data_IF_582842698635
#
_entry.id   IF_582842698635
#
_cell.length_a   1.000
_cell.length_b   1.000
_cell.length_c   1.000
_cell.angle_alpha   90.00
_cell.angle_beta   90.00
_cell.angle_gamma   90.00
#
_symmetry.space_group_name_H-M   'P 1'
#
loop_
_entity.id
_entity.type
_entity.pdbx_description
1 polymer ?
#
# COMPACT_ATOMS: atom_id res chain seq x y z
N UNK A 1 -20.19 -5.84 -22.61
CA UNK A 1 -20.47 -4.26 -22.92
C UNK A 1 -19.28 -3.70 -23.20
N UNK A 2 -19.60 -2.41 -24.01
CA UNK A 2 -18.70 -1.22 -24.59
C UNK A 2 -18.10 -0.75 -23.03
N UNK A 3 -17.13 -0.39 -21.99
CA UNK A 3 -16.64 0.89 -21.62
C UNK A 3 -15.76 1.48 -21.97
N UNK A 4 -15.95 2.76 -21.11
CA UNK A 4 -14.70 3.86 -21.32
C UNK A 4 -14.06 4.21 -19.91
N UNK A 5 -13.15 4.33 -20.13
CA UNK A 5 -12.06 4.95 -19.26
C UNK A 5 -11.72 6.84 -19.37
N UNK A 6 -12.23 7.46 -18.87
CA UNK A 6 -12.04 8.86 -18.91
C UNK A 6 -10.92 9.70 -18.13
N UNK A 7 -10.06 10.34 -18.34
CA UNK A 7 -9.07 11.09 -17.36
C UNK A 7 -9.40 11.96 -17.45
N UNK A 8 -8.92 12.63 -16.72
CA UNK A 8 -9.16 14.19 -16.49
C UNK A 8 -8.91 15.19 -17.11
N UNK A 9 -7.80 14.77 -17.93
CA UNK A 9 -7.01 15.84 -18.79
C UNK A 9 -7.74 15.71 -20.34
N UNK A 10 -8.31 14.77 -20.03
CA UNK A 10 -9.54 14.86 -21.38
C UNK A 10 -9.35 13.01 -22.57
N UNK A 11 -8.17 12.97 -21.96
CA UNK A 11 -8.36 11.66 -22.86
C UNK A 11 -9.23 10.08 -22.77
N UNK A 12 -9.89 9.53 -23.41
CA UNK A 12 -11.08 8.66 -23.26
C UNK A 12 -10.11 7.12 -23.78
N UNK A 13 -10.25 6.20 -23.52
CA UNK A 13 -10.43 5.27 -23.89
C UNK A 13 -11.53 3.89 -23.78
N UNK A 14 -11.45 3.84 -25.24
CA UNK A 14 -12.87 2.76 -25.45
C UNK A 14 -12.12 1.21 -25.13
N UNK A 15 -12.70 0.25 -24.49
CA UNK A 15 -12.76 -0.92 -23.65
C UNK A 15 -13.68 -1.61 -23.76
N UNK A 16 -13.73 -3.08 -23.02
CA UNK A 16 -15.15 -3.85 -22.66
C UNK A 16 -14.96 -4.39 -21.17
N UNK A 17 -16.25 -3.67 -20.59
CA UNK A 17 -16.38 -4.09 -18.98
C UNK A 17 -16.68 -5.41 -18.94
N UNK A 18 -15.66 -5.68 -18.07
CA UNK A 18 -15.82 -6.84 -17.18
C UNK A 18 -15.87 -6.47 -15.58
N UNK A 19 -15.91 -7.70 -14.46
CA UNK A 19 -16.20 -7.43 -13.37
C UNK A 19 -17.69 -6.89 -13.05
N UNK A 20 -17.60 -6.04 -11.85
CA UNK A 20 -18.88 -5.31 -11.39
C UNK A 20 -19.72 -4.21 -12.71
N UNK A 21 -20.83 -3.92 -13.12
CA UNK A 21 -21.43 -3.17 -14.02
C UNK A 21 -21.90 -1.67 -13.68
N UNK A 22 -20.71 -0.88 -13.15
CA UNK A 22 -20.85 0.11 -12.25
C UNK A 22 -20.36 1.62 -12.99
N UNK A 23 -20.19 2.42 -12.67
CA UNK A 23 -19.85 3.51 -12.41
C UNK A 23 -18.95 3.79 -11.45
N UNK A 24 -17.85 4.33 -11.76
CA UNK A 24 -16.76 4.90 -10.77
C UNK A 24 -15.76 5.62 -10.75
N UNK A 25 -15.55 6.89 -9.70
CA UNK A 25 -14.24 7.87 -10.15
C UNK A 25 -13.34 7.04 -9.10
N UNK A 26 -12.25 7.96 -9.37
CA UNK A 26 -11.04 6.58 -8.94
C UNK A 26 -9.59 7.76 -8.97
N UNK A 27 -9.24 7.92 -8.07
CA UNK A 27 -7.53 8.60 -8.76
C UNK A 27 -6.74 7.03 -9.64
N UNK A 28 -6.35 7.47 -10.63
CA UNK A 28 -5.85 6.47 -11.71
C UNK A 28 -4.27 6.32 -11.11
N UNK A 29 -3.83 5.17 -11.40
CA UNK A 29 -2.73 4.84 -10.73
C UNK A 29 -2.17 3.62 -11.86
N UNK A 30 -0.39 3.51 -11.39
CA UNK A 30 -0.61 2.08 -12.68
C UNK A 30 0.82 1.40 -11.62
N UNK A 31 0.31 -0.16 -11.68
CA UNK A 31 1.52 -0.96 -11.18
C UNK A 31 2.25 -2.09 -12.40
N UNK A 32 3.86 -1.98 -11.80
CA UNK A 32 4.50 -2.61 -12.96
C UNK A 32 4.91 -3.87 -12.95
N UNK A 33 3.89 -5.04 -11.87
CA UNK A 33 4.68 -6.47 -11.13
C UNK A 33 4.08 -7.21 -13.02
N UNK A 34 4.37 -7.97 -12.99
CA UNK A 34 4.13 -9.15 -13.78
C UNK A 34 3.49 -10.36 -13.37
N UNK A 35 3.22 -10.32 -11.73
CA UNK A 35 2.55 -11.50 -11.36
C UNK A 35 1.48 -10.72 -9.91
N UNK A 36 0.93 -11.84 -9.38
CA UNK A 36 0.80 -10.97 -7.73
C UNK A 36 -0.70 -9.93 -8.44
N UNK A 37 -0.90 -10.35 -8.74
CA UNK A 37 -2.75 -9.23 -9.23
C UNK A 37 -3.82 -9.69 -8.01
N UNK A 38 -3.44 -10.94 -7.75
CA UNK A 38 -4.79 -10.76 -6.46
C UNK A 38 -3.99 -10.30 -5.28
N UNK A 39 -3.26 -10.13 -5.07
CA UNK A 39 -2.17 -10.03 -3.81
C UNK A 39 -2.00 -8.12 -3.97
N UNK A 40 -2.22 -7.31 -5.70
CA UNK A 40 -2.30 -6.06 -5.97
C UNK A 40 -3.83 -5.72 -5.34
N UNK A 41 -4.79 -6.68 -6.28
CA UNK A 41 -6.36 -6.19 -5.50
C UNK A 41 -6.67 -6.32 -3.95
N UNK A 42 -5.72 -6.55 -2.95
CA UNK A 42 -6.10 -7.15 -1.74
C UNK A 42 -5.41 -6.41 -0.94
N UNK A 43 -4.75 -5.20 -1.80
CA UNK A 43 -4.07 -4.68 -0.79
C UNK A 43 -4.44 -3.16 -0.14
N UNK A 44 -4.99 -2.89 1.02
CA UNK A 44 -5.35 -2.05 1.61
C UNK A 44 -5.56 -0.51 1.06
N UNK A 45 -3.65 -0.09 0.71
CA UNK A 45 -2.84 1.03 0.18
C UNK A 45 -3.78 1.45 -1.05
N UNK A 46 -4.10 0.80 -1.81
CA UNK A 46 -4.90 1.12 -2.94
C UNK A 46 -6.19 1.47 -2.76
N UNK A 47 -6.93 1.53 -1.64
CA UNK A 47 -8.48 1.80 -1.59
C UNK A 47 -8.37 3.13 -2.14
N UNK A 48 -9.60 3.57 -2.61
CA UNK A 48 -9.69 4.73 -3.50
C UNK A 48 -9.52 5.14 -5.50
N UNK A 49 -8.61 4.40 -5.43
CA UNK A 49 -7.61 3.89 -6.61
C UNK A 49 -7.94 2.95 -7.62
N UNK A 50 -7.85 3.51 -8.56
CA UNK A 50 -8.13 2.58 -10.29
C UNK A 50 -7.04 1.90 -10.82
N UNK A 51 -6.35 1.02 -10.70
CA UNK A 51 -5.31 0.69 -11.07
C UNK A 51 -4.80 -0.27 -12.45
N UNK A 52 -4.17 0.51 -13.07
CA UNK A 52 -3.57 0.22 -14.51
C UNK A 52 -2.53 -1.03 -14.01
N UNK A 53 -2.86 -2.11 -14.21
CA UNK A 53 -1.66 -3.57 -14.64
C UNK A 53 -1.38 -3.27 -16.03
N UNK A 54 0.39 -2.87 -15.93
CA UNK A 54 0.48 -2.76 -17.21
C UNK A 54 1.75 -4.07 -17.48
N UNK A 55 1.20 -5.27 -16.83
CA UNK A 55 1.45 -6.29 -17.82
C UNK A 55 0.31 -7.05 -18.38
N UNK A 56 0.54 -7.15 -19.72
CA UNK A 56 -0.96 -7.15 -20.49
C UNK A 56 -1.63 -8.24 -20.58
N UNK A 57 -1.56 -9.90 -19.74
CA UNK A 57 -2.27 -10.81 -19.88
C UNK A 57 -2.18 -10.56 -18.13
N UNK A 58 -4.16 -10.52 -17.98
CA UNK A 58 -3.86 -10.78 -16.61
C UNK A 58 -5.37 -11.66 -16.45
N UNK A 59 -5.16 -12.82 -15.07
CA UNK A 59 -6.30 -13.50 -14.64
C UNK A 59 -5.90 -14.65 -15.08
N UNK A 60 -4.54 -15.29 -15.63
CA UNK A 60 -4.13 -16.20 -16.25
C UNK A 60 -4.20 -17.73 -15.11
N UNK A 61 -3.95 -17.38 -13.84
CA UNK A 61 -3.39 -18.11 -12.91
C UNK A 61 -4.90 -18.04 -12.04
N UNK A 62 -5.90 -17.59 -12.22
CA UNK A 62 -7.03 -17.04 -11.06
C UNK A 62 -7.19 -16.54 -10.00
N UNK A 63 -7.81 -16.85 -9.19
CA UNK A 63 -8.09 -16.42 -7.89
C UNK A 63 -7.49 -17.33 -6.90
N UNK A 64 -6.43 -17.44 -5.69
CA UNK A 64 -6.07 -18.42 -5.06
C UNK A 64 -5.84 -17.34 -4.01
N UNK A 65 -7.02 -17.76 -2.75
CA UNK A 65 -7.63 -16.64 -1.93
C UNK A 65 -6.19 -16.88 -0.22
N UNK A 66 -5.35 -18.36 -0.89
CA UNK A 66 -4.48 -18.59 0.19
C UNK A 66 -3.27 -16.94 0.08
N UNK A 67 -3.64 -16.66 -1.45
CA UNK A 67 -2.65 -15.18 -1.83
C UNK A 67 -3.08 -13.98 -1.13
N UNK A 68 -4.34 -13.59 -0.41
CA UNK A 68 -4.89 -12.69 -0.32
C UNK A 68 -4.16 -11.75 0.79
N UNK A 69 -4.05 -10.67 0.75
CA UNK A 69 -3.82 -9.75 1.44
C UNK A 69 -4.42 -8.97 2.53
N UNK A 70 -5.90 -9.00 2.66
CA UNK A 70 -6.80 -8.50 3.45
C UNK A 70 -7.95 -9.29 3.42
N UNK A 71 -9.01 -8.97 3.62
CA UNK A 71 -10.34 -9.64 3.80
C UNK A 71 -10.75 -9.26 1.93
N UNK A 72 -10.55 -8.27 1.56
CA UNK A 72 -11.08 -8.17 0.35
C UNK A 72 -10.79 -7.42 -0.54
N UNK A 73 -11.14 -7.13 -1.79
CA UNK A 73 -10.44 -6.62 -2.63
C UNK A 73 -10.51 -4.46 -2.16
N UNK A 74 -9.88 -3.58 -2.26
CA UNK A 74 -9.88 -2.22 -2.09
C UNK A 74 -9.99 -1.42 -3.11
N UNK A 75 -9.42 -2.11 -4.21
CA UNK A 75 -9.70 -0.98 -5.85
C UNK A 75 -10.56 -0.70 -6.07
N UNK A 76 -11.24 0.73 -6.52
CA UNK A 76 -12.25 1.66 -6.89
C UNK A 76 -12.80 0.72 -8.30
N UNK A 77 -11.42 0.27 -8.86
CA UNK A 77 -11.37 -0.01 -10.70
C UNK A 77 -9.86 -0.91 -11.14
N UNK A 78 -10.10 -1.91 -11.86
CA UNK A 78 -9.08 -2.27 -12.15
C UNK A 78 -9.14 -2.52 -13.74
N UNK A 79 -7.73 -2.37 -13.95
CA UNK A 79 -7.74 -1.83 -16.09
C UNK A 79 -6.57 -2.25 -16.55
N UNK A 80 -6.98 -3.52 -17.67
CA UNK A 80 -5.79 -4.25 -17.83
C UNK A 80 -6.34 -4.27 -19.64
N UNK A 81 -4.90 -4.69 -19.98
CA UNK A 81 -4.86 -5.03 -21.22
C UNK A 81 -5.74 -5.73 -21.79
N UNK A 82 -5.83 -6.87 -21.35
CA UNK A 82 -6.23 -8.31 -21.96
C UNK A 82 -6.57 -9.08 -20.29
N UNK A 83 -7.67 -9.64 -20.20
CA UNK A 83 -8.76 -10.56 -19.35
C UNK A 83 -8.36 -11.99 -19.93
N UNK A 84 -7.45 -12.97 -19.32
CA UNK A 84 -7.29 -14.53 -19.65
C UNK A 84 -8.80 -14.52 -19.42
N UNK A 85 -9.37 -15.79 -20.83
CA UNK A 85 -10.68 -16.08 -20.72
C UNK A 85 -10.61 -17.41 -19.94
N UNK A 86 -9.44 -18.19 -20.05
CA UNK A 86 -9.60 -19.50 -19.07
C UNK A 86 -8.41 -19.46 -18.02
N UNK A 87 -8.73 -19.30 -16.85
CA UNK A 87 -7.58 -19.33 -15.71
C UNK A 87 -7.38 -20.98 -15.81
N UNK A 88 -5.94 -21.21 -15.34
CA UNK A 88 -5.37 -22.37 -15.13
C UNK A 88 -4.23 -22.08 -13.62
N UNK A 89 -4.49 -23.23 -12.91
CA UNK A 89 -3.51 -23.09 -11.62
C UNK A 89 -4.04 -24.31 -11.25
N UNK A 90 -3.21 -25.08 -10.23
CA UNK A 90 -3.82 -26.47 -9.48
C UNK A 90 -4.36 -25.78 -7.77
N UNK A 91 -4.01 -24.10 -7.66
CA UNK A 91 -4.57 -23.47 -6.50
C UNK A 91 -6.05 -22.93 -6.67
N UNK A 92 -6.45 -22.90 -7.85
CA UNK A 92 -7.24 -21.77 -8.47
C UNK A 92 -8.89 -22.64 -7.97
N UNK A 93 -9.17 -21.32 -7.08
CA UNK A 93 -10.77 -21.49 -6.99
C UNK A 93 -11.76 -20.70 -7.64
N UNK A 94 -11.50 -19.98 -8.43
CA UNK A 94 -12.71 -18.71 -9.26
C UNK A 94 -11.55 -18.30 -10.40
N UNK A 95 -12.72 -17.62 -11.56
CA UNK A 95 -11.99 -16.71 -12.07
C UNK A 95 -11.84 -15.42 -11.52
N UNK A 96 -11.12 -14.77 -12.22
CA UNK A 96 -10.49 -12.87 -11.59
C UNK A 96 -12.03 -12.15 -11.83
N UNK A 97 -12.80 -12.75 -12.83
CA UNK A 97 -14.11 -11.45 -13.34
C UNK A 97 -14.94 -11.66 -12.47
N UNK A 98 -15.29 -13.35 -11.90
CA UNK A 98 -16.38 -13.35 -11.08
C UNK A 98 -16.10 -13.26 -9.73
N UNK A 99 -14.65 -13.00 -8.85
CA UNK A 99 -14.26 -12.49 -7.60
C UNK A 99 -14.85 -11.24 -8.07
N UNK A 100 -14.17 -10.36 -9.13
CA UNK A 100 -14.36 -8.98 -9.29
C UNK A 100 -16.06 -8.99 -9.20
N UNK A 101 -17.01 -10.09 -9.73
CA UNK A 101 -18.56 -9.24 -9.65
C UNK A 101 -18.65 -9.38 -8.27
N UNK A 102 -18.48 -10.40 -7.88
CA UNK A 102 -18.77 -10.56 -6.36
C UNK A 102 -18.25 -9.27 -5.16
N UNK A 103 -17.11 -9.35 -5.70
CA UNK A 103 -16.78 -7.60 -4.82
C UNK A 103 -17.23 -6.54 -5.06
N UNK A 104 -18.01 -6.30 -6.50
CA UNK A 104 -18.82 -5.00 -6.85
C UNK A 104 -17.23 -4.00 -7.18
N UNK A 105 -16.41 -4.64 -7.92
CA UNK A 105 -15.41 -4.23 -8.47
C UNK A 105 -15.67 -4.00 -10.14
N UNK A 106 -15.60 -2.61 -10.66
CA UNK A 106 -16.01 -2.47 -12.06
C UNK A 106 -13.98 -2.57 -12.69
N UNK A 107 -14.23 -3.53 -13.58
CA UNK A 107 -12.93 -3.20 -14.85
C UNK A 107 -13.41 -3.30 -16.46
N UNK A 108 -12.68 -2.72 -16.78
CA UNK A 108 -12.24 -2.71 -18.04
C UNK A 108 -11.03 -3.32 -18.85
N UNK A 109 -10.90 -3.67 -19.93
CA UNK A 109 -9.97 -4.68 -20.73
C UNK A 109 -10.11 -4.21 -21.82
N UNK A 110 -9.46 -4.51 -22.93
CA UNK A 110 -8.93 -4.12 -23.92
C UNK A 110 -8.11 -2.69 -24.28
N UNK A 111 -7.78 -2.07 -23.43
CA UNK A 111 -7.59 -0.99 -23.77
C UNK A 111 -6.08 -0.63 -23.80
N UNK A 112 -5.08 0.64 -24.12
CA UNK A 112 -3.83 0.57 -24.47
C UNK A 112 -3.08 1.13 -22.85
N UNK A 113 -2.86 0.14 -22.40
CA UNK A 113 -2.29 0.19 -20.23
C UNK A 113 -1.25 1.11 -20.74
N UNK A 114 -0.38 0.83 -22.08
CA UNK A 114 0.80 1.53 -22.30
C UNK A 114 0.72 2.59 -22.37
N UNK A 115 -0.39 3.17 -23.01
CA UNK A 115 -0.37 4.78 -23.13
C UNK A 115 -0.63 5.50 -22.20
N UNK A 116 -1.84 4.99 -21.40
CA UNK A 116 -2.22 5.40 -20.10
C UNK A 116 -1.06 5.56 -19.23
N UNK A 117 -0.33 4.38 -19.08
CA UNK A 117 1.22 4.50 -18.26
C UNK A 117 2.25 5.47 -18.52
N UNK A 118 1.81 6.13 -19.90
CA UNK A 118 2.78 7.09 -20.28
C UNK A 118 2.28 8.73 -19.84
N UNK A 119 1.15 8.47 -19.99
CA UNK A 119 0.23 9.72 -19.78
C UNK A 119 0.36 10.07 -18.10
N UNK A 120 0.30 8.87 -17.35
CA UNK A 120 0.50 8.98 -16.17
C UNK A 120 1.87 9.35 -15.60
N UNK A 121 2.97 9.24 -16.13
CA UNK A 121 4.12 9.32 -16.50
C UNK A 121 4.05 10.88 -16.66
N UNK A 122 4.03 11.20 -17.73
CA UNK A 122 4.30 12.72 -17.98
C UNK A 122 3.11 13.33 -17.29
N UNK A 123 2.18 13.39 -16.92
CA UNK A 123 1.36 14.18 -15.84
C UNK A 123 1.27 13.86 -14.87
N UNK A 124 1.31 13.26 -14.00
CA UNK A 124 1.01 12.47 -12.26
C UNK A 124 0.09 11.65 -12.62
N UNK A 125 -0.35 11.10 -11.29
CA UNK A 125 -1.60 10.23 -11.11
C UNK A 125 -2.46 11.42 -11.25
N UNK A 126 -4.17 10.68 -11.68
CA UNK A 126 -4.89 11.32 -11.64
C UNK A 126 -6.14 11.02 -12.12
N UNK A 127 -7.21 12.03 -11.49
CA UNK A 127 -8.63 11.50 -11.81
C UNK A 127 -9.17 10.70 -12.71
N UNK A 128 -9.67 9.84 -12.48
CA UNK A 128 -10.39 9.23 -13.49
C UNK A 128 -11.57 8.41 -13.46
N UNK A 129 -12.56 8.30 -14.44
CA UNK A 129 -14.04 7.50 -14.22
C UNK A 129 -14.15 6.10 -15.67
N UNK A 130 -14.46 4.96 -14.93
CA UNK A 130 -15.04 3.66 -15.22
C UNK A 130 -16.46 4.21 -15.61
N UNK A 131 -16.63 4.03 -16.98
CA UNK A 131 -18.83 4.40 -17.33
C UNK A 131 -18.44 2.99 -18.55
N UNK A 132 -19.79 2.65 -18.28
CA UNK A 132 -20.56 1.68 -19.41
C UNK A 132 -21.77 2.69 -20.51
N UNK A 133 -21.40 3.77 -20.04
CA UNK A 133 -22.58 4.77 -20.50
C UNK A 133 -21.84 5.36 -21.57
N UNK A 134 -22.38 5.18 -23.21
CA UNK A 134 -21.89 5.70 -24.33
C UNK A 134 -22.28 7.63 -24.40
N UNK A 135 -22.96 7.75 -23.61
CA UNK A 135 -23.97 9.27 -23.80
C UNK A 135 -23.40 9.89 -22.56
N UNK A 136 -21.92 9.51 -22.56
CA UNK A 136 -20.87 10.51 -21.46
C UNK A 136 -20.85 12.36 -21.90
N UNK A 137 -20.57 13.31 -20.95
CA UNK A 137 -20.61 14.70 -21.15
C UNK A 137 -19.49 14.88 -20.76
N UNK A 138 -18.21 15.10 -21.59
CA UNK A 138 -16.77 15.43 -20.66
C UNK A 138 -16.91 16.71 -19.89
N UNK A 139 -17.95 17.74 -20.41
CA UNK A 139 -17.69 19.12 -19.61
C UNK A 139 -18.39 19.02 -18.28
N UNK A 140 -19.33 18.04 -17.92
CA UNK A 140 -19.41 17.47 -16.85
C UNK A 140 -18.65 16.48 -15.89
N UNK A 141 -18.25 15.78 -16.31
CA UNK A 141 -17.49 14.72 -15.90
C UNK A 141 -15.98 15.31 -15.61
N UNK A 142 -14.74 16.25 -16.60
CA UNK A 142 -13.91 16.60 -16.23
C UNK A 142 -13.64 17.56 -14.96
N UNK A 143 -14.69 18.10 -14.57
CA UNK A 143 -14.23 19.09 -13.13
C UNK A 143 -14.48 18.15 -12.04
N UNK A 144 -15.18 16.81 -12.00
CA UNK A 144 -15.21 16.58 -11.04
C UNK A 144 -13.81 15.10 -10.68
N UNK A 145 -13.86 14.64 -11.52
CA UNK A 145 -12.35 14.14 -11.76
C UNK A 145 -11.37 14.87 -11.16
N UNK A 146 -11.22 16.58 -11.54
CA UNK A 146 -10.37 16.92 -11.09
C UNK A 146 -10.23 17.38 -9.44
N UNK A 147 -11.48 17.29 -8.97
CA UNK A 147 -11.61 17.55 -7.23
C UNK A 147 -11.86 16.10 -6.83
N UNK A 148 -11.55 15.17 -7.35
CA UNK A 148 -11.87 13.87 -7.07
C UNK A 148 -10.31 13.91 -5.69
N UNK A 149 -10.33 13.13 -4.35
CA UNK A 149 -9.37 13.12 -3.82
C UNK A 149 -9.98 12.18 -2.89
N UNK A 150 -8.88 11.16 -3.13
CA UNK A 150 -9.62 10.16 -1.81
C UNK A 150 -9.16 10.51 -0.57
N UNK A 151 -9.98 10.21 0.69
CA UNK A 151 -10.41 10.99 1.84
C UNK A 151 -11.06 9.67 2.94
N UNK A 152 -10.61 9.84 4.25
CA UNK A 152 -10.70 8.92 4.68
C UNK A 152 -9.78 7.21 4.59
N UNK A 153 -9.10 7.19 3.91
CA UNK A 153 -8.41 6.14 3.67
C UNK A 153 -8.30 4.86 4.52
N UNK A 154 -7.66 5.92 5.25
CA UNK A 154 -7.45 4.66 6.51
C UNK A 154 -8.05 3.91 7.68
N UNK A 155 -9.11 5.26 8.05
CA UNK A 155 -10.88 4.81 8.48
C UNK A 155 -11.63 3.47 7.79
N UNK A 156 -11.21 4.09 6.70
CA UNK A 156 -12.18 2.88 5.75
C UNK A 156 -11.46 1.27 5.68
N UNK A 157 -10.32 1.34 5.74
CA UNK A 157 -9.45 -0.13 5.52
C UNK A 157 -8.59 -0.74 6.93
N UNK A 158 -9.00 0.36 7.91
CA UNK A 158 -8.54 -0.43 9.03
C UNK A 158 -9.51 -1.54 9.75
N UNK A 159 -9.16 -2.43 10.31
CA UNK A 159 -10.25 -3.24 11.30
C UNK A 159 -10.76 -2.15 12.34
N UNK A 160 -12.18 -2.75 12.55
CA UNK A 160 -12.84 -2.12 13.98
C UNK A 160 -12.99 -2.53 15.29
N UNK A 161 -12.31 -3.73 15.39
CA UNK A 161 -11.82 -4.52 16.02
C UNK A 161 -10.80 -4.74 16.70
N UNK A 162 -10.14 -5.22 18.00
CA UNK A 162 -9.23 -5.76 18.47
C UNK A 162 -8.87 -7.47 17.86
N UNK A 163 -8.05 -7.54 17.25
CA UNK A 163 -7.44 -8.80 16.87
C UNK A 163 -6.05 -9.58 17.62
N UNK A 164 -6.16 -10.86 17.57
CA UNK A 164 -5.17 -11.35 18.53
C UNK A 164 -5.10 -12.47 17.76
N UNK A 165 -3.59 -12.88 17.28
CA UNK A 165 -3.55 -14.01 16.95
C UNK A 165 -1.83 -14.56 17.65
N UNK A 166 -2.11 -15.65 18.67
CA UNK A 166 -1.29 -16.47 19.24
C UNK A 166 -0.49 -17.23 18.89
N UNK A 167 1.02 -16.60 19.73
CA UNK A 167 2.64 -17.13 19.86
C UNK A 167 3.01 -17.02 20.93
N UNK A 168 4.28 -18.17 21.17
CA UNK A 168 4.86 -18.21 22.11
C UNK A 168 6.35 -17.46 22.10
N UNK A 169 6.76 -16.42 21.59
CA UNK A 169 7.29 -15.30 21.33
C UNK A 169 7.28 -13.77 21.92
N UNK A 170 7.46 -12.89 21.14
CA UNK A 170 7.45 -11.50 21.74
C UNK A 170 6.32 -10.82 21.52
N UNK A 171 5.72 -9.93 22.13
CA UNK A 171 4.30 -9.61 22.50
C UNK A 171 4.38 -8.15 20.93
N UNK A 172 3.82 -8.33 20.13
CA UNK A 172 4.03 -7.66 19.40
C UNK A 172 2.88 -6.68 19.08
N UNK A 173 2.32 -5.51 19.15
CA UNK A 173 1.43 -4.59 19.36
C UNK A 173 0.85 -4.00 17.89
N UNK A 174 0.63 -4.42 16.78
CA UNK A 174 0.06 -3.75 15.72
C UNK A 174 -0.83 -3.07 15.74
N UNK A 175 -0.35 -1.81 14.71
CA UNK A 175 -1.08 -0.64 14.83
C UNK A 175 -1.78 -0.88 13.53
N UNK A 176 -3.15 -0.94 12.98
CA UNK A 176 -3.65 -1.37 11.79
C UNK A 176 -4.22 -0.73 10.76
N UNK A 177 -3.40 0.34 10.01
CA UNK A 177 -3.54 1.72 9.33
C UNK A 177 -4.54 0.90 7.25
N UNK A 178 -4.32 0.17 7.64
CA UNK A 178 -4.53 -0.94 6.19
C UNK A 178 -3.45 -1.76 5.99
N UNK A 179 -3.45 -2.99 7.28
CA UNK A 179 -2.50 -3.72 7.46
C UNK A 179 -2.12 -5.11 6.53
N UNK A 180 -1.26 -5.35 5.42
CA UNK A 180 -1.42 -6.80 4.82
C UNK A 180 -1.38 -7.65 5.81
N UNK A 181 -2.14 -9.14 5.21
CA UNK A 181 -2.05 -10.32 6.29
C UNK A 181 -0.64 -10.64 6.24
N UNK A 182 0.20 -10.47 4.99
CA UNK A 182 2.05 -10.91 5.27
C UNK A 182 2.93 -10.19 6.13
N UNK A 183 2.23 -9.35 6.48
CA UNK A 183 2.75 -8.49 7.74
C UNK A 183 2.66 -9.35 8.96
N UNK A 184 1.69 -9.81 9.49
CA UNK A 184 0.98 -10.59 10.50
C UNK A 184 1.86 -11.89 10.25
N UNK A 185 1.57 -12.51 9.10
CA UNK A 185 2.05 -13.73 8.60
C UNK A 185 3.64 -13.53 8.95
N UNK A 186 4.51 -12.47 8.65
CA UNK A 186 5.44 -12.24 8.91
C UNK A 186 5.95 -12.24 10.30
N UNK A 187 5.72 -12.02 11.34
CA UNK A 187 5.63 -11.52 12.51
C UNK A 187 5.18 -13.53 13.14
N UNK A 188 3.85 -14.06 12.97
CA UNK A 188 3.68 -15.43 13.35
C UNK A 188 4.51 -16.27 12.80
N UNK A 189 5.00 -16.13 11.88
CA UNK A 189 6.41 -16.94 11.34
C UNK A 189 7.67 -17.06 11.79
N UNK A 190 8.05 -15.90 12.96
CA UNK A 190 9.27 -15.83 14.02
C UNK A 190 8.34 -15.89 15.30
N UNK A 191 7.46 -16.59 15.56
CA UNK A 191 6.84 -17.15 16.87
C UNK A 191 6.33 -15.88 17.84
N UNK A 192 6.21 -14.84 17.15
CA UNK A 192 5.74 -13.55 17.75
C UNK A 192 3.91 -13.69 18.24
N UNK A 193 3.80 -12.64 19.50
CA UNK A 193 2.21 -12.94 20.05
C UNK A 193 1.70 -11.53 19.57
N UNK A 194 0.76 -11.62 18.61
CA UNK A 194 0.52 -10.56 18.08
C UNK A 194 -0.58 -9.80 18.28
N UNK A 195 -1.23 -8.95 18.53
CA UNK A 195 -2.31 -7.59 18.59
C UNK A 195 -2.39 -7.09 17.90
N UNK A 196 -3.31 -6.83 16.89
CA UNK A 196 -3.76 -5.92 16.16
C UNK A 196 -4.71 -4.86 16.15
N UNK A 197 -4.27 -3.75 16.82
CA UNK A 197 -4.86 -2.76 17.29
C UNK A 197 -5.64 -1.59 15.99
N UNK A 198 -7.10 -0.90 16.40
CA UNK A 198 -7.63 -0.44 15.26
C UNK A 198 -6.82 0.89 15.06
N UNK A 199 -6.85 1.90 14.11
CA UNK A 199 -5.62 2.88 13.55
C UNK A 199 -6.70 4.05 14.70
N UNK A 200 -7.38 3.93 15.00
CA UNK A 200 -7.77 5.01 16.45
C UNK A 200 -7.55 4.42 17.64
N UNK A 201 -6.69 3.73 18.09
CA UNK A 201 -6.92 3.30 18.91
C UNK A 201 -5.75 3.84 19.92
N UNK A 202 -5.57 4.34 21.03
CA UNK A 202 -4.60 5.71 21.88
C UNK A 202 -3.29 4.54 22.05
N UNK A 203 -2.52 5.69 22.27
CA UNK A 203 -1.17 4.97 22.28
C UNK A 203 -1.19 3.99 24.35
N UNK A 204 -1.87 5.08 25.18
CA UNK A 204 -1.99 4.81 26.68
C UNK A 204 -2.61 2.94 26.22
N UNK A 205 -3.62 2.93 25.30
CA UNK A 205 -3.77 1.15 25.45
C UNK A 205 -3.37 0.50 24.67
N UNK A 206 -2.43 0.29 23.80
CA UNK A 206 -1.67 -0.12 23.26
C UNK A 206 -0.36 -0.59 24.24
N UNK A 207 0.02 0.62 25.20
CA UNK A 207 1.50 0.68 26.24
C UNK A 207 0.68 -0.09 27.49
N UNK A 208 -0.61 0.28 27.77
CA UNK A 208 -0.82 -0.85 28.68
C UNK A 208 -1.27 -2.14 28.44
N UNK A 209 -0.72 -2.53 27.61
CA UNK A 209 -0.76 -4.75 27.26
C UNK A 209 0.30 -4.57 27.12
N UNK A 210 1.52 -3.70 27.45
CA UNK A 210 3.03 -4.24 27.69
C UNK A 210 3.43 -4.83 26.92
N UNK A 211 3.62 -4.36 25.26
CA UNK A 211 4.35 -5.33 24.05
C UNK A 211 5.75 -5.30 24.70
N UNK A 212 6.37 -5.84 23.94
CA UNK A 212 7.90 -6.02 23.63
C UNK A 212 8.44 -5.33 22.45
N UNK A 213 7.41 -4.75 21.54
CA UNK A 213 7.69 -4.44 20.25
C UNK A 213 6.23 -3.83 19.81
N UNK A 214 6.78 -2.45 18.90
CA UNK A 214 5.20 -2.09 18.33
C UNK A 214 5.68 -2.06 16.76
N UNK A 215 4.65 -2.53 16.05
CA UNK A 215 4.22 -2.38 14.68
C UNK A 215 3.37 -1.56 14.33
N UNK A 216 3.98 -0.38 13.23
CA UNK A 216 3.29 0.47 12.34
C UNK A 216 2.97 -0.28 10.89
N UNK A 217 1.57 -0.38 10.75
CA UNK A 217 2.00 -1.13 9.41
C UNK A 217 2.06 0.07 7.95
N UNK A 218 1.72 -0.63 6.97
CA UNK A 218 1.51 0.22 5.70
C UNK A 218 -0.21 0.83 5.52
N UNK A 219 -0.37 1.41 4.87
CA UNK A 219 -2.02 1.83 4.87
C UNK A 219 -2.19 2.63 3.24
N UNK A 220 -3.42 3.60 2.98
CA UNK A 220 -3.75 4.28 2.01
C UNK A 220 -3.81 5.82 2.67
N UNK A 221 -3.68 6.94 1.03
CA UNK A 221 -3.91 7.67 1.56
C UNK A 221 -2.84 8.80 1.64
N UNK A 222 -3.38 10.32 1.83
CA UNK A 222 -2.33 11.25 2.32
C UNK A 222 -1.96 11.15 3.85
N UNK A 223 -0.53 10.91 4.14
CA UNK A 223 -0.20 11.14 5.60
C UNK A 223 -0.76 11.78 6.73
N UNK A 224 -1.19 13.08 6.05
CA UNK A 224 -1.27 14.53 6.43
C UNK A 224 -2.46 14.36 6.81
N UNK A 225 -3.52 13.80 6.60
CA UNK A 225 -4.88 13.12 6.86
C UNK A 225 -5.24 12.77 8.06
N UNK A 226 -3.72 11.84 8.38
CA UNK A 226 -4.33 11.23 9.85
C UNK A 226 -3.45 12.29 10.80
N UNK A 227 -4.19 13.11 11.52
CA UNK A 227 -3.88 14.25 12.06
C UNK A 227 -4.17 13.57 13.35
N UNK A 228 -5.10 12.49 14.10
CA UNK A 228 -5.06 12.40 15.55
C UNK A 228 -4.33 11.01 15.52
N UNK A 229 -3.99 10.26 14.63
CA UNK A 229 -3.09 9.09 14.68
C UNK A 229 -1.62 9.36 14.72
N UNK A 230 -1.12 10.41 14.07
CA UNK A 230 0.02 11.38 14.10
C UNK A 230 0.07 11.61 15.98
N UNK A 231 -0.77 12.18 16.53
CA UNK A 231 -0.43 12.46 17.89
C UNK A 231 -0.23 11.17 18.50
N UNK A 232 -1.42 10.32 18.56
CA UNK A 232 -0.95 8.74 18.93
C UNK A 232 0.60 8.14 18.89
N UNK A 233 0.86 8.53 17.78
CA UNK A 233 2.09 7.72 17.46
C UNK A 233 3.13 8.02 18.16
N UNK A 234 3.21 9.92 18.09
CA UNK A 234 4.14 10.74 18.70
C UNK A 234 4.46 10.59 20.31
N UNK A 235 2.94 9.89 21.05
CA UNK A 235 3.51 9.45 22.23
C UNK A 235 4.32 7.84 22.52
N UNK A 236 3.80 7.15 21.27
CA UNK A 236 4.32 5.70 21.10
C UNK A 236 6.10 6.46 20.99
N UNK A 237 6.32 7.05 20.09
CA UNK A 237 7.77 7.49 19.93
C UNK A 237 8.42 7.93 21.27
N UNK A 238 7.77 8.47 22.33
CA UNK A 238 8.34 9.22 23.46
C UNK A 238 8.32 7.92 24.30
N UNK A 239 7.68 6.69 24.27
CA UNK A 239 7.94 5.32 25.23
C UNK A 239 9.75 4.96 24.71
N UNK A 240 9.89 4.43 25.33
CA UNK A 240 10.99 2.96 25.42
C UNK A 240 10.88 1.62 24.49
N UNK A 241 9.35 2.02 23.75
CA UNK A 241 9.36 0.17 23.35
C UNK A 241 9.86 0.39 22.00
N UNK A 242 10.49 -0.65 21.46
CA UNK A 242 11.13 -0.52 20.20
C UNK A 242 9.99 -0.74 19.23
N UNK A 243 9.94 -0.01 17.99
CA UNK A 243 9.04 0.20 16.70
C UNK A 243 9.83 0.18 15.66
N UNK A 244 8.68 -0.89 15.16
CA UNK A 244 8.96 -1.18 13.29
C UNK A 244 8.42 -0.35 12.25
N UNK A 245 8.06 0.38 11.39
CA UNK A 245 7.25 1.03 10.82
C UNK A 245 7.44 0.99 9.56
N UNK A 246 6.18 0.37 8.78
CA UNK A 246 6.06 0.32 7.14
C UNK A 246 5.50 1.13 6.46
N UNK A 247 5.92 1.92 5.37
CA UNK A 247 5.23 2.79 4.09
C UNK A 247 4.58 3.65 4.86
N UNK A 248 3.20 3.54 5.21
CA UNK A 248 2.38 4.58 5.82
C UNK A 248 2.96 4.65 7.27
N UNK A 249 3.01 3.57 7.47
CA UNK A 249 3.54 4.22 9.33
C UNK A 249 4.74 4.45 9.33
N UNK A 250 5.96 4.17 7.93
CA UNK A 250 7.37 4.62 8.09
C UNK A 250 6.99 6.63 7.91
N UNK A 251 5.86 6.94 6.78
CA UNK A 251 5.31 8.87 6.72
C UNK A 251 5.06 9.24 8.02
N UNK A 252 3.99 8.79 9.07
CA UNK A 252 3.53 9.07 10.03
C UNK A 252 4.76 9.17 10.95
N UNK A 253 5.32 8.47 11.26
CA UNK A 253 5.94 8.30 12.35
C UNK A 253 7.15 9.76 12.12
N UNK A 254 7.77 9.65 10.87
CA UNK A 254 8.34 11.00 10.62
C UNK A 254 7.86 12.73 10.71
N UNK A 255 6.31 12.43 10.29
CA UNK A 255 4.70 13.33 10.21
C UNK A 255 5.77 13.84 11.83
N UNK A 256 5.45 12.43 12.81
CA UNK A 256 4.98 12.61 14.46
C UNK A 256 6.66 13.26 15.02
N UNK A 257 7.51 13.16 14.26
CA UNK A 257 9.21 13.99 15.11
C UNK A 257 9.08 15.09 13.91
N UNK A 258 8.28 15.67 13.43
CA UNK A 258 8.23 17.10 12.91
C UNK A 258 8.95 17.18 11.33
N UNK A 259 9.20 16.02 10.70
CA UNK A 259 10.03 15.90 9.29
C UNK A 259 8.04 16.30 8.22
N UNK A 260 8.52 16.26 7.22
CA UNK A 260 7.28 16.66 6.19
C UNK A 260 7.31 15.69 4.93
N UNK A 261 5.82 15.36 4.37
CA UNK A 261 6.17 14.52 3.17
C UNK A 261 5.30 15.53 2.16
N UNK A 262 5.36 14.60 0.74
CA UNK A 262 5.30 15.56 -0.56
C UNK A 262 4.28 14.21 -1.24
N UNK A 263 3.31 14.64 -2.19
CA UNK A 263 2.98 13.72 -3.16
C UNK A 263 4.01 13.39 -4.14
N UNK A 264 4.57 12.60 -4.87
CA UNK A 264 5.18 12.65 -5.47
C UNK A 264 3.88 12.25 -7.17
N UNK A 265 4.91 12.75 -8.09
CA UNK A 265 3.70 12.50 -9.12
C UNK A 265 3.00 11.93 -10.01
N UNK A 266 4.09 10.27 -9.41
CA UNK A 266 3.30 9.09 -10.19
C UNK A 266 3.22 7.69 -8.83
N UNK A 267 4.23 7.97 -7.93
CA UNK A 267 4.55 7.28 -7.03
C UNK A 267 5.39 5.98 -7.50
N UNK A 268 5.47 4.77 -6.59
CA UNK A 268 6.56 3.92 -6.73
C UNK A 268 5.18 2.74 -6.63
N UNK A 269 5.27 2.09 -7.25
CA UNK A 269 4.06 0.62 -7.75
C UNK A 269 4.79 -0.11 -8.58
N UNK A 270 5.14 -1.28 -7.87
CA UNK A 270 5.86 -2.42 -8.38
C UNK A 270 6.87 -3.77 -7.54
N UNK A 271 7.19 -4.47 -7.88
CA UNK A 271 7.95 -5.71 -7.27
C UNK A 271 9.70 -5.23 -7.86
N UNK A 272 9.94 -4.34 -8.49
CA UNK A 272 11.02 -4.32 -9.43
C UNK A 272 12.03 -2.95 -8.93
N UNK A 273 11.40 -1.90 -7.41
CA UNK A 273 12.12 -1.00 -7.11
C UNK A 273 13.47 -1.41 -6.38
N UNK A 274 14.62 -0.64 -6.62
CA UNK A 274 16.14 -0.79 -6.31
C UNK A 274 16.13 -0.28 -5.22
N UNK A 275 16.25 -0.36 -3.99
CA UNK A 275 16.62 0.59 -3.03
C UNK A 275 17.93 -0.29 -2.11
N UNK A 276 19.06 0.99 -1.59
CA UNK A 276 19.90 0.86 -1.09
C UNK A 276 20.24 1.07 0.21
N UNK A 277 20.65 0.30 1.06
CA UNK A 277 21.13 0.00 2.58
C UNK A 277 22.14 1.25 2.70
N UNK A 278 22.46 2.56 2.95
CA UNK A 278 23.40 3.88 3.40
C UNK A 278 24.35 2.70 3.91
N UNK A 279 24.22 1.98 4.96
CA UNK A 279 25.41 1.51 6.29
C UNK A 279 25.80 0.46 5.59
N UNK A 280 25.42 -0.97 4.76
CA UNK A 280 26.02 -1.77 4.52
C UNK A 280 26.25 -1.63 2.56
N UNK A 281 25.77 -0.71 1.77
CA UNK A 281 26.12 -0.05 0.50
C UNK A 281 25.27 -1.43 -0.23
N UNK A 282 24.27 -2.43 0.08
CA UNK A 282 23.78 -3.26 -0.48
C UNK A 282 22.60 -2.57 -0.93
N UNK A 283 22.59 -3.07 -2.57
CA UNK A 283 21.06 -2.73 -2.93
C UNK A 283 20.15 -4.14 -3.61
N UNK A 284 18.58 -3.59 -2.67
CA UNK A 284 18.00 -4.81 -2.69
C UNK A 284 17.28 -4.30 -3.85
N UNK A 285 16.39 -5.49 -4.27
CA UNK A 285 14.97 -5.50 -5.24
C UNK A 285 13.63 -5.44 -4.37
N UNK A 286 13.03 -4.37 -3.91
CA UNK A 286 11.95 -4.49 -3.22
C UNK A 286 10.76 -4.29 -4.07
N UNK A 287 9.64 -4.45 -3.17
CA UNK A 287 8.13 -4.46 -3.69
C UNK A 287 7.74 -3.00 -2.90
N UNK A 288 6.95 -1.90 -3.66
CA UNK A 288 6.84 -0.65 -3.12
C UNK A 288 4.80 -0.57 -3.81
N UNK A 289 4.18 0.31 -3.09
CA UNK A 289 3.19 0.75 -3.28
C UNK A 289 2.71 2.25 -2.39
N UNK A 290 3.37 3.27 -2.89
CA UNK A 290 2.73 4.55 -2.13
C UNK A 290 2.90 5.69 -3.57
N UNK A 291 2.36 6.64 -2.55
CA UNK A 291 1.81 7.90 -3.79
C UNK A 291 3.05 8.99 -2.82
N UNK A 292 3.40 8.80 -1.66
CA UNK A 292 4.01 10.12 -0.58
C UNK A 292 5.26 9.64 -0.44
N UNK A 293 6.14 11.16 -0.60
CA UNK A 293 8.02 10.49 0.37
C UNK A 293 7.65 11.14 1.23
N UNK A 294 8.42 11.35 2.43
CA UNK A 294 9.45 12.28 3.05
C UNK A 294 10.38 13.00 2.71
N UNK A 295 10.33 14.21 2.66
CA UNK A 295 10.82 15.34 2.47
C UNK A 295 12.45 15.43 2.83
N UNK A 296 13.65 15.10 2.25
CA UNK A 296 15.24 15.26 2.96
C UNK A 296 15.46 15.90 3.55
N UNK A 297 14.99 17.30 3.13
CA UNK A 297 15.25 19.01 3.92
C UNK A 297 14.75 19.12 5.28
N UNK A 298 13.57 18.27 5.55
CA UNK A 298 13.01 18.72 6.68
C UNK A 298 13.08 17.35 8.10
N UNK A 299 14.06 16.18 7.52
CA UNK A 299 14.49 15.27 8.60
C UNK A 299 15.81 16.17 9.31
N UNK A 300 15.17 16.68 10.60
CA UNK A 300 16.19 16.71 11.76
C UNK A 300 17.13 15.80 11.90
N UNK A 301 18.41 16.04 11.45
CA UNK A 301 19.54 14.76 11.74
C UNK A 301 19.95 15.20 13.08
N UNK A 302 19.29 15.49 14.39
CA UNK A 302 19.66 15.41 15.82
C UNK A 302 18.09 14.04 16.14
N UNK A 303 17.03 14.16 15.43
CA UNK A 303 16.08 12.80 15.60
C UNK A 303 16.30 11.79 14.87
N UNK A 304 16.57 11.75 13.78
CA UNK A 304 16.95 10.34 12.51
C UNK A 304 18.28 10.62 11.17
N UNK A 305 18.86 9.42 10.99
CA UNK A 305 19.20 9.52 10.11
C UNK A 305 18.87 8.60 8.80
N UNK A 306 18.75 9.40 7.62
CA UNK A 306 18.65 8.20 6.54
C UNK A 306 19.27 7.01 6.36
N UNK A 307 18.56 6.09 6.64
CA UNK A 307 19.24 4.24 6.50
C UNK A 307 18.89 3.80 4.75
N UNK A 308 18.33 3.80 4.07
CA UNK A 308 17.75 3.45 2.66
C UNK A 308 17.54 4.81 1.89
N UNK A 309 18.13 4.75 0.92
CA UNK A 309 17.34 5.47 -0.55
C UNK A 309 17.07 4.72 -1.43
N UNK A 310 16.24 5.10 -2.85
CA UNK A 310 15.54 4.63 -3.64
C UNK A 310 17.11 5.02 -4.48
N UNK A 311 17.34 3.87 -5.68
CA UNK A 311 18.37 4.12 -6.09
C UNK A 311 18.35 5.08 -7.74
N UNK A 312 16.97 4.98 -8.17
CA UNK A 312 16.45 5.49 -8.85
C UNK A 312 16.92 6.83 -9.11
N UNK A 313 16.12 7.42 -8.21
CA UNK A 313 15.38 8.83 -7.55
C UNK A 313 15.87 9.72 -7.02
N UNK A 314 16.43 8.70 -5.98
CA UNK A 314 16.92 9.13 -4.41
C UNK A 314 15.68 9.91 -3.65
N UNK A 315 14.67 9.38 -3.47
CA UNK A 315 13.68 9.58 -2.52
C UNK A 315 13.99 8.60 -1.26
N UNK A 316 13.53 9.16 0.17
CA UNK A 316 13.98 8.30 1.56
C UNK A 316 12.84 6.87 1.35
N UNK A 317 13.65 6.35 1.67
CA UNK A 317 13.28 4.20 1.65
C UNK A 317 13.23 4.27 2.88
N UNK A 318 13.84 4.91 4.17
CA UNK A 318 14.42 4.53 5.20
C UNK A 318 14.65 5.30 6.29
N UNK A 319 14.16 5.35 7.67
CA UNK A 319 15.17 5.86 8.78
C UNK A 319 15.36 5.05 9.95
N UNK A 320 16.33 5.30 10.41
CA UNK A 320 16.77 5.13 11.65
C UNK A 320 16.51 6.06 12.56
N UNK A 321 16.27 6.24 13.56
CA UNK A 321 16.01 7.34 15.12
C UNK A 321 17.36 7.41 15.84
N UNK A 322 17.50 8.15 16.18
CA UNK A 322 18.62 8.80 17.45
C UNK A 322 17.88 8.29 18.75
N UNK A 323 19.27 7.70 19.07
CA UNK A 323 18.67 7.46 20.82
C UNK A 323 17.31 6.92 21.16
N UNK A 324 16.93 6.12 20.06
CA UNK A 324 15.18 5.26 20.09
C UNK A 324 15.69 4.46 19.61
N UNK A 325 15.16 2.79 19.62
CA UNK A 325 15.07 1.92 19.33
C UNK A 325 14.36 1.54 18.15
N UNK A 326 14.14 2.20 16.81
CA UNK A 326 12.88 2.97 16.38
C UNK A 326 13.79 2.71 14.84
N UNK A 327 13.01 2.04 13.87
CA UNK A 327 13.31 2.11 12.52
C UNK A 327 12.32 2.29 11.39
N UNK A 328 12.21 2.53 10.40
CA UNK A 328 11.11 2.57 9.62
C UNK A 328 11.52 2.16 8.13
N UNK A 329 10.83 1.50 7.04
CA UNK A 329 10.68 1.71 5.73
C UNK A 329 9.70 1.72 4.94
N UNK A 330 10.05 2.83 3.97
CA UNK A 330 9.24 3.12 2.98
C UNK A 330 8.30 1.93 1.84
N UNK A 331 9.50 1.23 1.92
CA UNK A 331 9.43 -0.10 0.64
C UNK A 331 8.53 -1.45 1.70
N UNK A 332 7.86 -1.96 1.19
CA UNK A 332 7.41 -3.38 1.74
C UNK A 332 8.54 -4.71 1.95
N UNK A 333 8.77 -4.82 3.05
CA UNK A 333 9.62 -5.96 3.67
C UNK A 333 8.87 -7.24 3.58
N UNK A 334 7.64 -7.01 3.68
CA UNK A 334 7.10 -8.44 3.66
C UNK A 334 6.47 -8.89 1.96
N UNK A 335 6.60 -8.26 1.17
CA UNK A 335 6.51 -8.30 0.05
C UNK A 335 5.23 -9.03 0.10
N UNK A 336 4.84 -9.64 -1.24
CA UNK A 336 3.43 -9.81 -1.60
C UNK A 336 2.93 -8.88 -2.32
N UNK A 337 2.71 -8.62 -3.69
CA UNK A 337 3.49 -9.83 -4.41
C UNK A 337 4.86 -8.92 -4.29
N UNK A 338 5.66 -10.02 -5.01
CA UNK A 338 7.82 -9.27 -4.88
C UNK A 338 9.15 -9.91 -4.62
N UNK A 339 9.61 -9.51 -4.66
CA UNK A 339 10.79 -10.38 -4.08
C UNK A 339 10.98 -10.52 -2.56
N UNK A 340 11.40 -10.82 -1.91
CA UNK A 340 11.34 -11.20 -0.52
C UNK A 340 12.84 -11.14 0.34
N UNK A 341 13.74 -10.16 -0.34
CA UNK A 341 15.30 -9.65 -0.46
C UNK A 341 15.10 -9.28 0.51
N UNK A 342 14.18 -7.97 1.49
CA UNK A 342 13.92 -7.27 2.47
C UNK A 342 13.34 -8.12 3.57
N UNK A 343 13.34 -9.38 3.80
CA UNK A 343 12.47 -10.14 4.73
C UNK A 343 13.33 -10.21 6.33
N UNK A 344 14.77 -9.71 6.20
CA UNK A 344 15.38 -9.72 7.33
C UNK A 344 15.28 -8.83 8.23
N UNK A 345 14.71 -7.66 7.14
CA UNK A 345 14.19 -6.36 8.62
C UNK A 345 12.82 -7.26 9.56
N UNK A 346 12.18 -7.63 9.34
CA UNK A 346 11.48 -8.65 10.18
C UNK A 346 12.92 -9.44 11.47
N UNK A 347 13.72 -9.87 10.91
CA UNK A 347 14.30 -10.14 12.08
C UNK A 347 15.39 -9.07 12.98
N UNK A 348 15.73 -8.26 12.05
CA UNK A 348 16.46 -6.59 12.80
C UNK A 348 15.20 -6.63 14.01
N UNK A 349 14.01 -6.09 13.44
CA UNK A 349 13.05 -6.42 14.21
C UNK A 349 12.67 -7.43 15.80
N UNK A 350 13.31 -8.21 15.55
CA UNK A 350 13.28 -9.55 16.67
C UNK A 350 14.19 -9.23 17.49
N UNK A 351 15.63 -8.92 17.03
CA UNK A 351 16.84 -8.28 17.73
C UNK A 351 16.84 -7.18 18.34
N UNK A 352 16.20 -6.46 18.23
CA UNK A 352 15.29 -4.98 18.49
C UNK A 352 14.33 -5.38 20.22
N UNK A 353 13.70 -6.08 20.16
CA UNK A 353 13.19 -6.40 20.80
C UNK A 353 13.82 -7.33 22.03
N UNK A 354 14.76 -8.33 22.20
CA UNK A 354 15.52 -8.72 22.48
C UNK A 354 16.79 -8.08 23.15
N UNK A 355 17.34 -6.90 22.40
CA UNK A 355 17.97 -6.00 22.73
C UNK A 355 17.42 -5.09 23.96
N UNK A 356 16.22 -4.68 23.98
CA UNK A 356 15.41 -4.10 25.07
C UNK A 356 15.20 -4.55 26.03
N UNK A 357 15.25 -6.20 26.60
CA UNK A 357 14.81 -6.52 27.77
C UNK A 357 16.17 -6.93 28.41
#
# INVERSE_FOLDING_TARGET
>A
MNAFLILEDGHVFEGKSFGAQKEVICEVVFNTSMTGYLEVLTDPSYQGQGVVMTYPLIGNYGVCLEDIESEKPWHSAFIVREISRTSSNFRREEDLEDYLKEHDIPGICGVDTRAITKILREHGCMGGMITTNPDFNLDEILPKLKEYTVTDAVKTVSRTEKEHFNGDGFKVALLDLGTKNNIIRSLEKRGCDVTVYPADTTAEEILGDQPDGIMLSNGPGDPKECVQIIKEIKKLYDSEVPIFAICLGHQLMALATGADTEKMRWGHRGGNHPVKDLKSGRVYISSQNHGYVIKEETIDPDVAEVSFINVNDKTIEGLDYKNKNIRTVQFHPEACPGPQDSGYLFDRFMKMMEESK
#
